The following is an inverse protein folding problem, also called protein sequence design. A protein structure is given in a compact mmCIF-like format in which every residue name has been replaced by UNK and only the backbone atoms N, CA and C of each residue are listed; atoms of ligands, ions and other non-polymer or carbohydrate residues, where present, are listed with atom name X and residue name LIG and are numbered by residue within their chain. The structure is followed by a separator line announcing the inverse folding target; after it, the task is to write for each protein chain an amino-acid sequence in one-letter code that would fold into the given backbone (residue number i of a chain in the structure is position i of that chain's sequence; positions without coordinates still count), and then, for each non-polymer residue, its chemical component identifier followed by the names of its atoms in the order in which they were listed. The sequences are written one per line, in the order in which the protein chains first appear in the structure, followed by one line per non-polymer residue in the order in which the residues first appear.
data_IF_520650259699
#
_entry.id   IF_520650259699
#
_cell.length_a   1.000
_cell.length_b   1.000
_cell.length_c   1.000
_cell.angle_alpha   90.00
_cell.angle_beta   90.00
_cell.angle_gamma   90.00
#
_symmetry.space_group_name_H-M   'P 1'
#
loop_
_entity.id
_entity.type
_entity.pdbx_description
1 polymer ?
#
# COMPACT_ATOMS: atom_id res chain seq x y z
N UNK A 1 -14.42 6.74 86.54
CA UNK A 1 -12.95 6.20 85.84
C UNK A 1 -12.14 7.27 85.07
N UNK A 2 -11.60 7.80 85.00
CA UNK A 2 -10.24 8.50 84.74
C UNK A 2 -9.31 7.90 83.71
N UNK A 3 -10.17 7.60 82.27
CA UNK A 3 -9.08 6.80 81.38
C UNK A 3 -8.25 8.00 80.87
N UNK A 4 -6.67 6.93 81.24
CA UNK A 4 -5.00 7.80 81.08
C UNK A 4 -5.19 8.45 79.90
N UNK A 5 -4.37 9.81 79.99
CA UNK A 5 -3.85 10.76 78.57
C UNK A 5 -3.61 9.89 77.53
N UNK A 6 -2.98 8.63 77.80
CA UNK A 6 -2.94 7.66 76.53
C UNK A 6 -3.84 7.04 75.85
N UNK A 7 -4.98 6.70 76.40
CA UNK A 7 -6.04 6.15 75.64
C UNK A 7 -6.52 6.87 74.73
N UNK A 8 -6.90 8.30 75.01
CA UNK A 8 -7.48 9.56 74.45
C UNK A 8 -6.85 9.76 73.04
N UNK A 9 -5.09 9.64 73.56
CA UNK A 9 -4.41 9.69 72.04
C UNK A 9 -4.22 8.31 70.82
N UNK A 10 -4.41 7.59 71.64
CA UNK A 10 -3.95 6.54 70.36
C UNK A 10 -5.66 6.31 70.04
N UNK A 11 -6.88 6.84 70.38
CA UNK A 11 -8.15 6.53 69.42
C UNK A 11 -8.27 7.78 68.28
N UNK A 12 -7.72 8.96 68.64
CA UNK A 12 -7.71 10.46 67.76
C UNK A 12 -7.04 9.96 66.58
N UNK A 13 -5.94 9.11 67.06
CA UNK A 13 -4.68 8.73 66.03
C UNK A 13 -5.27 7.92 65.54
N UNK A 14 -6.01 6.75 65.29
CA UNK A 14 -7.01 5.83 64.98
C UNK A 14 -8.16 6.42 63.63
N UNK A 15 -8.45 7.38 64.16
CA UNK A 15 -9.79 8.06 63.44
C UNK A 15 -8.60 9.37 62.31
N UNK A 16 -7.69 9.79 62.46
CA UNK A 16 -7.30 10.64 61.37
C UNK A 16 -6.40 9.91 60.93
N UNK A 17 -5.58 8.10 61.21
CA UNK A 17 -5.09 7.57 60.12
C UNK A 17 -6.31 7.14 59.03
N UNK A 18 -7.60 6.47 59.53
CA UNK A 18 -8.68 6.18 58.38
C UNK A 18 -9.63 7.24 57.56
N UNK A 19 -9.42 8.89 58.21
CA UNK A 19 -9.70 9.83 57.47
C UNK A 19 -8.77 9.88 56.19
N UNK A 20 -7.36 9.63 56.24
CA UNK A 20 -6.58 10.04 55.32
C UNK A 20 -6.03 8.71 54.58
N UNK A 21 -6.90 7.94 54.98
CA UNK A 21 -6.60 6.57 53.71
C UNK A 21 -8.16 6.82 52.92
N UNK A 22 -9.51 7.65 53.31
CA UNK A 22 -10.32 7.67 52.42
C UNK A 22 -10.51 8.84 51.03
N UNK A 23 -9.12 9.37 51.35
CA UNK A 23 -8.82 10.63 50.71
C UNK A 23 -7.95 10.55 49.48
N UNK A 24 -7.33 9.32 48.94
CA UNK A 24 -6.27 8.82 47.75
C UNK A 24 -6.96 8.42 46.27
N UNK A 25 -8.62 7.70 46.64
CA UNK A 25 -9.31 7.21 45.74
C UNK A 25 -9.74 8.35 44.65
N UNK A 26 -9.60 9.58 44.65
CA UNK A 26 -10.19 10.57 43.33
C UNK A 26 -8.92 10.93 42.85
N UNK A 27 -8.44 10.17 41.72
CA UNK A 27 -7.66 10.88 40.93
C UNK A 27 -6.78 9.40 40.10
N UNK A 28 -7.35 8.06 39.66
CA UNK A 28 -7.09 7.58 38.97
C UNK A 28 -7.81 7.78 37.81
N UNK A 29 -7.04 8.68 37.34
CA UNK A 29 -6.76 9.11 35.73
C UNK A 29 -7.27 7.07 34.91
N UNK A 30 -8.46 7.27 34.61
CA UNK A 30 -8.62 6.19 33.83
C UNK A 30 -8.00 6.33 32.47
N UNK A 31 -7.05 5.54 32.65
CA UNK A 31 -6.05 5.62 31.20
C UNK A 31 -6.67 4.94 29.85
N UNK A 32 -7.40 5.72 28.81
CA UNK A 32 -7.90 4.92 28.28
C UNK A 32 -7.36 4.04 27.91
N UNK A 33 -7.69 2.46 27.59
CA UNK A 33 -6.87 1.30 26.86
C UNK A 33 -6.34 1.78 25.76
N UNK A 34 -4.97 1.66 25.36
CA UNK A 34 -4.41 1.53 23.91
C UNK A 34 -4.91 0.46 23.09
N UNK A 35 -5.47 0.99 21.98
CA UNK A 35 -5.99 0.53 21.20
C UNK A 35 -5.17 -0.06 19.80
N UNK A 36 -4.24 -1.17 19.65
CA UNK A 36 -3.97 -1.47 18.82
C UNK A 36 -4.53 -1.77 17.05
N UNK A 37 -4.26 -1.16 16.31
CA UNK A 37 -5.01 -1.87 14.78
C UNK A 37 -3.88 -1.91 14.13
N UNK A 38 -4.16 -3.55 13.84
CA UNK A 38 -3.07 -3.80 12.77
C UNK A 38 -3.40 -3.67 11.29
N UNK A 39 -2.21 -2.96 10.70
CA UNK A 39 -2.79 -2.67 9.11
C UNK A 39 -1.61 -2.86 8.45
N UNK A 40 -2.12 -3.19 7.21
CA UNK A 40 -1.40 -4.29 6.48
C UNK A 40 -0.83 -3.13 5.02
N UNK A 41 -0.22 -3.11 4.34
CA UNK A 41 0.50 -2.21 3.60
C UNK A 41 1.70 -2.99 1.94
N UNK A 42 0.94 -3.25 0.51
CA UNK A 42 2.27 -3.53 -0.10
C UNK A 42 3.44 -3.08 -0.66
N UNK A 43 3.86 -1.46 0.34
CA UNK A 43 4.82 -1.11 0.06
C UNK A 43 5.67 -1.41 0.80
N UNK A 44 7.35 -1.72 0.27
CA UNK A 44 8.22 -1.92 1.36
C UNK A 44 8.62 -0.73 2.08
N UNK A 45 9.73 -1.39 3.42
CA UNK A 45 9.85 -0.91 4.20
C UNK A 45 11.11 0.41 3.50
N UNK A 46 10.95 1.98 3.55
CA UNK A 46 12.27 2.26 2.97
C UNK A 46 11.80 3.52 1.90
N UNK A 47 10.68 2.74 1.12
CA UNK A 47 9.69 3.35 0.00
C UNK A 47 9.22 4.59 0.44
N UNK A 48 9.15 5.61 -0.53
CA UNK A 48 8.83 6.85 -0.08
C UNK A 48 7.09 7.02 0.17
N UNK A 49 5.94 6.40 0.19
CA UNK A 49 5.10 6.28 0.92
C UNK A 49 4.93 5.52 2.29
N UNK A 50 5.70 4.51 2.01
CA UNK A 50 6.61 4.04 3.56
C UNK A 50 6.89 4.67 4.55
N UNK A 51 7.77 5.39 4.04
CA UNK A 51 8.35 6.51 4.82
C UNK A 51 7.46 7.96 5.38
N UNK A 52 6.98 8.55 4.33
CA UNK A 52 6.06 9.25 4.44
C UNK A 52 4.81 8.80 5.55
N UNK A 53 4.42 7.61 5.81
CA UNK A 53 3.63 6.85 6.15
C UNK A 53 3.86 6.86 7.73
N UNK A 54 5.02 6.32 8.19
CA UNK A 54 5.88 6.12 9.30
C UNK A 54 6.30 7.47 10.04
N UNK A 55 6.59 8.77 9.22
CA UNK A 55 7.58 9.63 9.25
C UNK A 55 6.37 10.93 9.32
N UNK A 56 5.26 11.17 8.76
CA UNK A 56 4.39 12.36 8.94
C UNK A 56 2.81 11.50 9.58
N UNK A 57 1.83 10.39 8.76
CA UNK A 57 1.11 9.97 9.11
C UNK A 57 0.64 9.48 10.40
N UNK A 58 1.86 8.38 11.05
CA UNK A 58 1.42 7.88 12.07
C UNK A 58 1.98 9.21 13.52
N UNK A 59 3.32 9.85 13.36
CA UNK A 59 3.19 10.84 13.86
C UNK A 59 2.01 11.81 14.25
N UNK A 60 1.25 11.87 13.50
CA UNK A 60 -0.18 13.09 13.32
C UNK A 60 -1.29 12.24 13.94
N UNK A 61 -1.25 10.87 13.72
CA UNK A 61 -2.31 10.17 14.61
C UNK A 61 -2.02 10.23 15.95
N UNK A 62 -0.77 9.87 16.06
CA UNK A 62 -0.36 9.91 18.06
C UNK A 62 -0.47 11.30 18.42
N UNK A 63 -0.31 11.96 17.61
CA UNK A 63 -0.43 13.67 18.57
C UNK A 63 -2.18 14.06 18.17
N UNK A 64 -2.83 13.41 17.45
CA UNK A 64 -4.45 13.45 17.33
C UNK A 64 -5.09 12.62 18.28
N UNK A 65 -5.02 11.31 18.94
CA UNK A 65 -5.09 10.27 19.57
C UNK A 65 -4.40 10.69 20.90
N UNK A 66 -3.44 11.58 21.37
CA UNK A 66 -2.74 11.50 22.42
C UNK A 66 -2.36 9.75 22.65
N UNK A 67 -1.54 9.21 21.34
CA UNK A 67 -1.02 8.18 21.73
C UNK A 67 -2.00 6.67 22.28
N UNK A 68 -3.67 7.08 21.69
CA UNK A 68 -4.35 5.99 22.53
C UNK A 68 -4.42 5.26 21.45
N UNK A 69 -4.48 5.87 20.52
CA UNK A 69 -4.44 4.83 19.00
C UNK A 69 -2.61 3.95 18.57
N UNK A 70 -2.86 2.74 18.35
CA UNK A 70 -1.48 2.20 18.07
C UNK A 70 -1.29 1.54 16.76
N UNK A 71 -0.64 1.53 16.15
CA UNK A 71 -0.49 0.61 14.79
C UNK A 71 0.29 -0.51 14.41
N UNK A 72 0.25 -1.37 14.52
CA UNK A 72 1.15 -2.62 14.00
C UNK A 72 1.13 -2.68 12.53
N UNK A 73 2.32 -2.23 12.18
CA UNK A 73 2.10 -2.17 10.47
C UNK A 73 2.55 -3.57 10.11
N UNK A 74 2.28 -4.10 9.17
CA UNK A 74 3.05 -5.61 8.12
C UNK A 74 2.92 -5.05 6.91
N UNK A 75 4.33 -4.26 6.67
CA UNK A 75 4.94 -3.76 5.65
C UNK A 75 5.54 -5.31 4.25
N UNK A 76 5.23 -4.57 3.16
CA UNK A 76 6.22 -5.24 1.92
C UNK A 76 4.99 -6.42 1.25
N UNK A 77 3.95 -6.75 2.04
CA UNK A 77 2.91 -7.66 1.35
C UNK A 77 2.60 -8.78 2.17
N UNK A 78 3.73 -8.87 3.30
CA UNK A 78 3.69 -9.88 4.00
C UNK A 78 2.19 -10.29 4.41
N UNK A 79 1.34 -9.82 4.71
CA UNK A 79 0.02 -10.07 5.03
C UNK A 79 -1.14 -10.47 3.37
N UNK A 80 -0.60 -11.01 2.35
CA UNK A 80 -1.00 -10.89 1.12
C UNK A 80 -1.39 -9.66 0.49
N UNK A 81 -1.81 -9.96 -1.38
CA UNK A 81 -2.34 -8.59 -1.53
C UNK A 81 -3.01 -8.25 -1.43
N UNK A 82 -3.51 -6.61 -2.15
CA UNK A 82 -4.92 -5.93 -1.82
C UNK A 82 -6.09 -6.95 -1.54
N UNK A 83 -6.54 -7.73 -2.41
CA UNK A 83 -7.76 -8.70 -1.95
C UNK A 83 -7.52 -9.22 -0.81
N UNK A 84 -6.29 -10.07 -0.67
CA UNK A 84 -6.29 -10.68 0.57
C UNK A 84 -6.56 -9.60 1.96
N UNK A 85 -5.94 -8.66 1.93
CA UNK A 85 -6.32 -7.61 2.72
C UNK A 85 -7.75 -6.71 3.01
N UNK A 86 -8.74 -6.93 2.11
CA UNK A 86 -10.16 -6.67 2.01
C UNK A 86 -10.51 -7.80 2.67
N UNK A 87 -10.44 -9.11 2.70
CA UNK A 87 -10.78 -10.11 3.15
C UNK A 87 -10.77 -10.15 4.50
N UNK A 88 -9.57 -10.21 4.78
CA UNK A 88 -8.88 -10.21 6.06
C UNK A 88 -9.57 -9.01 7.13
N UNK A 89 -9.86 -7.48 6.78
CA UNK A 89 -10.93 -7.12 6.90
C UNK A 89 -12.11 -7.08 7.69
N UNK A 90 -12.54 -8.19 6.52
CA UNK A 90 -13.77 -8.32 6.25
C UNK A 90 -14.40 -9.60 7.43
N UNK A 91 -13.36 -10.50 7.86
CA UNK A 91 -13.51 -11.25 9.37
C UNK A 91 -12.57 -10.34 10.12
N UNK A 92 -12.06 -9.49 10.61
CA UNK A 92 -11.45 -8.86 11.17
C UNK A 92 -10.10 -8.94 11.84
N UNK A 93 -9.37 -9.91 10.66
CA UNK A 93 -7.92 -10.04 11.19
C UNK A 93 -6.90 -8.95 11.19
N UNK A 94 -7.70 -7.67 10.18
CA UNK A 94 -7.39 -6.32 9.70
C UNK A 94 -8.06 -5.74 10.26
N UNK A 95 -7.74 -4.36 11.24
CA UNK A 95 -8.07 -3.38 11.12
C UNK A 95 -8.30 -1.67 9.95
N UNK A 96 -7.32 -1.97 9.32
CA UNK A 96 -7.35 -1.14 8.01
C UNK A 96 -5.84 -1.56 7.01
N UNK A 97 -5.54 -0.64 5.98
CA UNK A 97 -4.49 -0.74 5.34
C UNK A 97 -4.27 0.19 4.16
N UNK A 98 -3.30 0.19 3.90
CA UNK A 98 -2.60 1.05 2.88
C UNK A 98 -2.88 -0.05 1.45
N UNK A 99 -3.97 0.34 0.62
CA UNK A 99 -4.44 0.17 -0.53
C UNK A 99 -4.10 0.63 -1.59
N UNK A 100 -3.39 -0.05 -2.88
CA UNK A 100 -3.46 0.56 -4.07
C UNK A 100 -5.70 0.79 -4.63
N UNK A 101 -5.33 1.42 -6.08
CA UNK A 101 -6.39 0.98 -6.47
C UNK A 101 -7.26 -0.16 -6.86
N UNK A 102 -6.18 -1.31 -6.70
CA UNK A 102 -7.21 -2.40 -6.80
C UNK A 102 -7.80 -2.53 -5.42
N UNK A 103 -6.96 -2.70 -3.96
CA UNK A 103 -8.13 -3.31 -2.65
C UNK A 103 -9.12 -1.94 -2.62
N UNK A 104 -8.69 -0.48 -2.82
CA UNK A 104 -9.55 0.67 -3.17
C UNK A 104 -10.69 0.52 -3.93
N UNK A 105 -10.86 -0.25 -4.87
CA UNK A 105 -12.08 -0.59 -5.89
C UNK A 105 -12.83 -1.34 -5.73
N UNK A 106 -12.21 -2.49 -5.19
CA UNK A 106 -12.57 -3.50 -4.06
C UNK A 106 -13.79 -3.22 -2.98
N UNK A 107 -13.47 -1.88 -2.27
CA UNK A 107 -14.49 -1.45 -1.08
C UNK A 107 -15.10 -0.47 -2.02
N UNK A 108 -14.93 0.28 -2.93
CA UNK A 108 -15.59 1.66 -3.71
C UNK A 108 -15.18 1.30 -5.08
N UNK A 109 -15.80 0.95 -5.51
CA UNK A 109 -15.58 1.17 -7.30
C UNK A 109 -16.29 2.04 -8.07
N UNK A 110 -16.89 3.35 -6.80
CA UNK A 110 -17.20 4.34 -7.31
C UNK A 110 -15.80 5.32 -7.73
N UNK A 111 -14.20 4.98 -6.60
CA UNK A 111 -12.69 5.36 -6.76
C UNK A 111 -11.95 5.17 -8.07
N UNK A 112 -12.59 4.18 -9.19
CA UNK A 112 -12.28 4.24 -9.99
C UNK A 112 -12.16 5.09 -10.82
N UNK A 113 -13.21 5.79 -10.88
CA UNK A 113 -13.52 7.36 -11.54
C UNK A 113 -11.88 8.33 -11.82
N UNK A 114 -11.66 8.27 -10.49
CA UNK A 114 -10.00 8.87 -10.59
C UNK A 114 -8.73 8.51 -11.36
N UNK A 115 -9.06 7.07 -12.03
CA UNK A 115 -8.04 6.63 -12.83
C UNK A 115 -8.71 6.55 -14.23
N UNK A 116 -9.31 7.49 -14.35
CA UNK A 116 -9.64 7.38 -15.73
C UNK A 116 -8.67 8.16 -16.76
N UNK A 117 -8.42 7.53 -18.12
CA UNK A 117 -6.90 8.23 -18.58
C UNK A 117 -6.86 9.40 -18.93
N UNK A 118 -5.90 10.18 -18.88
CA UNK A 118 -5.51 11.85 -18.49
C UNK A 118 -6.98 12.70 -18.31
N UNK A 119 -7.80 12.22 -16.74
CA UNK A 119 -8.61 12.95 -16.49
C UNK A 119 -7.97 13.97 -15.57
N UNK A 120 -6.89 13.76 -15.39
CA UNK A 120 -5.70 15.08 -14.68
C UNK A 120 -4.57 14.73 -15.24
N UNK A 121 -4.07 16.29 -15.62
CA UNK A 121 -2.80 16.59 -16.42
C UNK A 121 -2.02 17.09 -15.48
N UNK A 122 -1.98 17.49 -13.88
CA UNK A 122 -1.22 17.60 -13.23
C UNK A 122 -1.92 17.26 -11.70
N UNK A 123 -0.86 18.02 -10.25
CA UNK A 123 -1.11 17.28 -8.87
C UNK A 123 -2.32 19.04 -8.73
N UNK A 124 -1.75 19.97 -9.21
CA UNK A 124 -2.64 20.87 -8.65
C UNK A 124 -3.98 20.63 -9.06
N UNK A 125 -4.25 19.75 -9.93
CA UNK A 125 -5.73 19.52 -10.52
C UNK A 125 -6.54 18.62 -9.71
N UNK A 126 -5.52 17.82 -9.23
CA UNK A 126 -5.65 16.78 -8.26
C UNK A 126 -6.02 17.38 -6.80
N UNK A 127 -5.19 17.84 -6.45
CA UNK A 127 -5.48 18.44 -5.03
C UNK A 127 -6.76 19.32 -5.15
N UNK A 128 -6.83 19.85 -5.87
CA UNK A 128 -8.22 20.98 -6.30
C UNK A 128 -9.97 20.14 -6.41
N UNK A 129 -9.74 18.90 -7.00
CA UNK A 129 -10.91 17.83 -6.82
C UNK A 129 -10.48 17.23 -5.55
N UNK A 130 -9.58 16.90 -5.03
CA UNK A 130 -9.34 15.89 -3.67
C UNK A 130 -10.11 17.29 -2.60
N UNK A 131 -9.63 18.40 -2.37
CA UNK A 131 -9.97 19.34 -1.50
C UNK A 131 -11.68 19.34 -1.52
N UNK A 132 -12.27 18.88 -2.30
CA UNK A 132 -13.63 19.40 -2.36
C UNK A 132 -14.20 18.00 -2.36
N UNK A 133 -14.18 16.64 -2.79
CA UNK A 133 -14.63 15.84 -3.28
C UNK A 133 -13.87 14.26 -2.18
N UNK A 134 -13.31 14.92 -1.12
CA UNK A 134 -12.86 13.86 -0.18
C UNK A 134 -13.63 13.46 0.48
N UNK A 135 -14.89 14.09 0.93
CA UNK A 135 -15.94 13.59 1.73
C UNK A 135 -16.93 13.19 1.06
N UNK A 136 -16.80 13.14 0.01
CA UNK A 136 -17.77 12.60 -1.14
C UNK A 136 -17.03 11.10 -1.47
N UNK A 137 -16.19 10.93 -1.53
CA UNK A 137 -15.52 9.61 -1.34
C UNK A 137 -15.15 8.93 0.34
N UNK A 138 -15.30 9.65 1.04
CA UNK A 138 -15.40 8.83 2.34
C UNK A 138 -16.88 8.41 2.71
N UNK A 139 -18.10 9.16 2.08
CA UNK A 139 -19.29 8.45 1.91
C UNK A 139 -19.64 7.33 1.33
N UNK A 140 -18.87 6.83 0.45
CA UNK A 140 -18.86 6.16 0.08
C UNK A 140 -18.19 4.94 0.44
N UNK A 141 -17.28 5.05 0.65
CA UNK A 141 -16.12 3.81 1.88
C UNK A 141 -17.04 3.46 3.32
N UNK A 142 -18.21 4.62 3.73
CA UNK A 142 -18.58 4.54 5.14
C UNK A 142 -19.90 3.70 4.57
N UNK A 143 -20.78 3.79 3.75
CA UNK A 143 -21.36 2.94 3.37
C UNK A 143 -21.51 1.23 2.85
N UNK A 144 -20.09 1.52 2.91
CA UNK A 144 -19.10 -0.07 2.54
C UNK A 144 -18.45 -0.67 3.85
N UNK A 145 -18.66 0.01 5.11
CA UNK A 145 -18.28 -0.37 6.37
C UNK A 145 -16.58 -0.13 6.24
N UNK A 146 -16.38 1.46 5.57
CA UNK A 146 -14.93 1.65 5.63
C UNK A 146 -14.97 3.02 5.90
N UNK A 147 -13.49 3.21 6.87
CA UNK A 147 -12.94 5.00 6.55
C UNK A 147 -12.62 5.19 5.92
N UNK A 148 -12.25 5.89 4.87
CA UNK A 148 -11.35 6.89 4.24
C UNK A 148 -10.65 7.93 5.07
N UNK A 149 -9.69 7.38 5.42
CA UNK A 149 -8.30 8.51 6.89
C UNK A 149 -7.80 9.59 5.30
N UNK A 150 -7.15 9.01 4.43
CA UNK A 150 -6.40 9.40 3.14
C UNK A 150 -6.63 9.03 2.09
N UNK A 151 -6.90 9.82 1.24
CA UNK A 151 -6.57 9.66 -0.38
C UNK A 151 -5.13 10.25 -0.76
N UNK A 152 -4.33 9.51 -0.65
CA UNK A 152 -2.68 10.11 -1.21
C UNK A 152 -2.48 9.70 -2.65
N UNK A 153 -1.56 10.59 -3.10
CA UNK A 153 -0.55 10.21 -3.97
C UNK A 153 0.03 8.75 -4.34
N UNK A 154 -0.24 7.91 -4.80
CA UNK A 154 1.12 7.15 -5.73
C UNK A 154 2.04 8.15 -6.59
N UNK A 155 1.08 8.32 -8.18
CA UNK A 155 2.04 8.73 -8.96
C UNK A 155 0.88 9.53 -10.14
N UNK A 156 1.52 10.14 -10.83
CA UNK A 156 0.99 9.36 -12.33
C UNK A 156 1.76 8.42 -12.82
N UNK A 157 1.06 7.45 -13.54
CA UNK A 157 1.88 6.48 -13.92
C UNK A 157 2.52 6.25 -15.31
N UNK A 158 3.89 6.09 -15.62
CA UNK A 158 4.53 6.27 -16.61
C UNK A 158 4.92 4.76 -16.86
N UNK A 159 4.90 4.27 -18.17
CA UNK A 159 5.68 3.18 -18.81
C UNK A 159 6.96 2.96 -18.87
N UNK A 160 7.86 2.54 -18.53
CA UNK A 160 8.99 1.56 -18.53
C UNK A 160 8.98 0.78 -19.25
N UNK A 161 9.91 0.38 -20.14
CA UNK A 161 10.53 -0.08 -21.10
C UNK A 161 11.49 -0.50 -21.18
N UNK A 162 12.05 -2.12 -21.53
CA UNK A 162 13.71 -2.61 -21.59
C UNK A 162 13.90 -2.93 -23.10
N UNK A 163 12.99 -2.50 -23.87
CA UNK A 163 13.09 -2.47 -25.12
C UNK A 163 12.66 -1.80 -26.13
N UNK A 164 11.39 -1.30 -26.17
CA UNK A 164 10.31 0.01 -26.98
C UNK A 164 10.52 1.29 -26.58
N UNK A 165 10.61 2.35 -27.34
CA UNK A 165 10.63 3.80 -26.95
C UNK A 165 9.21 4.11 -26.42
N UNK A 166 8.06 3.62 -26.78
CA UNK A 166 6.43 3.98 -26.99
C UNK A 166 6.27 5.23 -27.81
N UNK A 167 7.14 5.57 -28.76
CA UNK A 167 7.06 6.64 -29.29
C UNK A 167 5.87 6.41 -30.92
N UNK A 168 5.27 5.74 -31.10
CA UNK A 168 4.20 5.34 -31.79
C UNK A 168 3.29 4.32 -31.51
N UNK A 169 2.34 3.82 -32.24
CA UNK A 169 1.31 3.03 -31.72
C UNK A 169 1.58 1.67 -32.17
N UNK A 170 2.68 1.36 -32.96
CA UNK A 170 3.02 0.07 -33.39
C UNK A 170 4.11 -0.44 -32.17
N UNK A 171 4.35 0.48 -31.27
CA UNK A 171 5.04 0.08 -29.78
C UNK A 171 4.47 -0.86 -29.17
N UNK A 172 3.18 -0.07 -28.84
CA UNK A 172 2.17 -0.26 -28.39
C UNK A 172 1.72 -2.00 -28.45
N UNK A 173 1.54 -2.16 -29.94
CA UNK A 173 1.16 -3.43 -29.68
C UNK A 173 2.03 -4.69 -30.53
N UNK A 174 3.42 -4.43 -30.39
CA UNK A 174 4.62 -5.34 -30.01
C UNK A 174 5.06 -5.78 -28.66
N UNK A 175 4.76 -4.80 -28.15
CA UNK A 175 5.00 -4.94 -26.40
C UNK A 175 4.34 -5.61 -25.92
N UNK A 176 5.08 -6.46 -24.79
CA UNK A 176 4.34 -7.48 -23.92
C UNK A 176 4.31 -6.72 -22.60
N UNK A 177 3.15 -5.66 -22.68
CA UNK A 177 3.09 -4.47 -21.55
C UNK A 177 2.20 -4.96 -20.08
N UNK A 178 3.12 -4.94 -19.92
CA UNK A 178 2.34 -5.72 -18.13
C UNK A 178 1.30 -4.17 -17.69
N UNK A 179 -0.11 -4.95 -16.85
CA UNK A 179 -0.52 -3.94 -16.19
C UNK A 179 -0.81 -5.07 -14.71
N UNK A 180 -1.08 -3.91 -14.28
CA UNK A 180 -1.49 -4.22 -12.75
C UNK A 180 -3.26 -3.69 -11.92
N UNK A 181 -3.96 -2.65 -12.61
CA UNK A 181 -4.27 -1.82 -12.18
C UNK A 181 -5.95 -2.26 -12.17
N UNK A 182 -6.18 -3.13 -13.26
CA UNK A 182 -7.77 -3.63 -13.64
C UNK A 182 -8.11 -3.31 -15.04
N UNK A 183 -9.68 -3.27 -14.99
CA UNK A 183 -10.31 -3.37 -16.47
C UNK A 183 -10.43 -2.18 -17.16
N UNK A 184 -10.27 -0.73 -16.56
CA UNK A 184 -9.90 0.51 -17.56
C UNK A 184 -8.71 0.92 -17.43
N UNK A 185 -7.66 -0.33 -17.10
CA UNK A 185 -6.50 0.11 -17.51
C UNK A 185 -6.17 -0.79 -18.71
N UNK A 186 -6.32 -2.28 -18.82
CA UNK A 186 -6.54 -2.59 -20.00
C UNK A 186 -7.26 -2.37 -21.13
N UNK A 187 -8.45 -1.99 -20.50
CA UNK A 187 -9.67 -1.02 -21.95
C UNK A 187 -8.39 0.14 -22.73
N UNK A 188 -7.98 0.63 -22.00
CA UNK A 188 -7.11 2.00 -22.89
C UNK A 188 -6.30 1.32 -23.55
N UNK A 189 -5.36 0.21 -22.65
CA UNK A 189 -3.97 -0.84 -23.52
C UNK A 189 -4.63 -1.08 -24.83
N UNK A 190 -6.20 -2.02 -24.68
CA UNK A 190 -6.31 -2.96 -26.00
C UNK A 190 -6.93 -1.57 -26.77
N UNK A 191 -7.31 -0.46 -26.32
CA UNK A 191 -7.84 0.53 -27.49
C UNK A 191 -6.55 1.42 -28.47
N UNK A 192 -5.06 1.26 -27.83
CA UNK A 192 -3.89 1.37 -28.20
C UNK A 192 -3.23 0.10 -29.11
N UNK A 193 -3.95 -0.93 -29.23
CA UNK A 193 -3.65 -2.12 -29.70
C UNK A 193 -2.84 -2.82 -29.45
N UNK A 194 -2.51 -2.53 -28.09
CA UNK A 194 -1.39 -3.74 -26.98
C UNK A 194 -2.34 -5.11 -26.82
N UNK A 195 -1.71 -5.84 -26.23
CA UNK A 195 -2.47 -7.55 -25.60
C UNK A 195 -1.89 -7.45 -24.17
N UNK A 196 -2.19 -6.37 -23.04
CA UNK A 196 -1.72 -6.33 -22.04
C UNK A 196 -1.36 -8.01 -21.22
N UNK A 197 -0.48 -7.91 -20.15
CA UNK A 197 -0.08 -8.99 -19.45
C UNK A 197 -0.32 -8.71 -18.59
N UNK A 198 -1.38 -9.48 -17.78
CA UNK A 198 -2.28 -9.18 -16.79
C UNK A 198 -1.40 -9.85 -15.37
N UNK A 199 -0.65 -8.86 -14.17
CA UNK A 199 0.09 -9.40 -13.11
C UNK A 199 -0.25 -8.68 -11.70
N UNK A 200 -0.29 -9.56 -10.81
CA UNK A 200 -0.14 -8.47 -9.35
C UNK A 200 1.21 -7.51 -9.18
N UNK A 201 1.22 -6.67 -8.70
CA UNK A 201 1.89 -5.41 -8.33
C UNK A 201 3.19 -6.16 -7.51
N UNK A 202 3.04 -7.12 -7.20
CA UNK A 202 3.91 -7.80 -6.29
C UNK A 202 4.88 -8.83 -7.00
N UNK A 203 3.88 -9.84 -7.81
CA UNK A 203 4.85 -10.60 -8.95
C UNK A 203 5.59 -10.07 -10.31
N UNK A 204 5.22 -8.45 -10.41
CA UNK A 204 5.27 -7.49 -11.76
C UNK A 204 6.62 -7.73 -11.64
N UNK A 205 7.87 -7.61 -10.55
CA UNK A 205 8.96 -6.78 -10.66
C UNK A 205 9.99 -7.97 -11.18
N UNK A 206 9.16 -9.49 -10.66
CA UNK A 206 9.93 -10.79 -11.42
C UNK A 206 9.51 -10.61 -12.56
N UNK A 207 8.52 -10.66 -13.00
CA UNK A 207 8.23 -10.93 -14.36
C UNK A 207 9.03 -9.87 -15.67
N UNK A 208 9.27 -9.01 -15.42
CA UNK A 208 9.92 -7.91 -16.22
C UNK A 208 11.27 -8.07 -16.13
N UNK A 209 12.47 -8.65 -15.00
CA UNK A 209 13.52 -9.29 -14.75
C UNK A 209 14.00 -10.63 -15.65
N UNK A 210 12.78 -11.47 -15.84
CA UNK A 210 12.38 -12.52 -16.58
C UNK A 210 12.49 -12.63 -17.47
N UNK A 211 12.02 -11.56 -18.27
CA UNK A 211 11.71 -11.80 -19.69
C UNK A 211 9.99 -11.94 -19.83
N UNK A 212 9.40 -12.29 -18.94
CA UNK A 212 7.99 -12.48 -19.04
C UNK A 212 6.92 -11.20 -19.83
N UNK A 213 7.49 -9.87 -19.19
CA UNK A 213 7.23 -8.85 -19.83
C UNK A 213 8.50 -7.66 -19.94
N UNK A 214 8.29 -7.28 -21.37
CA UNK A 214 9.29 -6.22 -22.00
C UNK A 214 8.85 -4.69 -21.29
N UNK A 215 7.73 -4.28 -20.70
CA UNK A 215 7.72 -3.46 -20.28
C UNK A 215 6.22 -3.20 -19.26
N UNK A 216 6.28 -2.03 -18.65
CA UNK A 216 5.21 -2.15 -17.15
C UNK A 216 4.66 -0.42 -17.07
N UNK A 217 3.01 -0.55 -16.94
CA UNK A 217 2.95 0.79 -16.27
C UNK A 217 2.99 0.69 -14.59
N UNK A 218 3.47 1.84 -14.26
CA UNK A 218 3.91 2.04 -12.83
C UNK A 218 4.30 3.21 -12.39
N UNK A 219 4.57 3.65 -11.04
CA UNK A 219 4.98 4.86 -10.42
C UNK A 219 6.55 4.74 -10.34
N UNK A 220 7.39 5.85 -10.57
CA UNK A 220 8.53 6.21 -10.26
C UNK A 220 9.39 5.44 -9.22
N UNK A 221 8.69 5.97 -8.05
CA UNK A 221 8.94 5.26 -6.44
C UNK A 221 8.72 3.97 -6.76
N UNK A 222 7.41 2.65 -7.47
CA UNK A 222 7.68 1.57 -7.69
C UNK A 222 9.18 0.88 -8.52
N UNK A 223 9.07 1.39 -9.36
CA UNK A 223 10.25 1.21 -10.21
C UNK A 223 11.46 1.35 -10.09
N UNK A 224 11.89 2.20 -8.69
CA UNK A 224 13.17 2.33 -7.91
C UNK A 224 13.17 1.69 -6.83
N UNK A 225 11.64 1.64 -5.95
CA UNK A 225 12.19 1.12 -4.68
C UNK A 225 12.05 -0.51 -4.41
N UNK A 226 11.74 -1.40 -6.23
CA UNK A 226 11.62 -2.77 -6.51
C UNK A 226 12.81 -3.07 -7.59
N UNK A 227 13.55 -1.77 -7.91
CA UNK A 227 15.39 -2.00 -8.08
C UNK A 227 14.78 -2.33 -10.21
N UNK A 228 13.40 -2.52 -10.49
CA UNK A 228 13.22 -2.64 -11.72
C UNK A 228 13.48 -1.96 -12.74
N UNK A 229 13.73 -0.50 -12.49
CA UNK A 229 14.82 0.19 -13.36
C UNK A 229 15.68 -0.05 -13.74
N UNK A 230 16.95 -0.67 -13.07
CA UNK A 230 18.28 -1.08 -13.95
C UNK A 230 18.06 -1.99 -14.80
N UNK A 231 16.19 -2.74 -15.13
CA UNK A 231 16.61 -3.37 -16.45
C UNK A 231 15.80 -2.44 -17.51
N UNK A 232 15.50 -1.28 -17.32
CA UNK A 232 14.97 -0.26 -17.84
C UNK A 232 15.38 0.76 -19.07
N UNK A 233 15.34 0.52 -20.31
CA UNK A 233 16.23 1.30 -21.02
C UNK A 233 15.55 2.39 -21.76
N UNK A 234 14.11 2.89 -21.06
CA UNK A 234 12.78 3.83 -21.94
C UNK A 234 11.95 3.74 -20.67
N UNK A 235 11.79 5.34 -20.43
CA UNK A 235 10.59 5.78 -19.84
C UNK A 235 10.02 6.66 -20.67
N UNK A 236 8.29 6.37 -21.27
CA UNK A 236 7.60 7.22 -21.64
C UNK A 236 7.23 8.82 -21.04
N UNK A 237 7.26 9.77 -21.44
CA UNK A 237 7.40 10.92 -20.38
C UNK A 237 5.53 10.96 -20.46
N UNK A 238 5.03 10.17 -21.37
CA UNK A 238 3.56 10.53 -21.29
C UNK A 238 2.73 10.12 -20.02
N UNK A 239 2.17 11.00 -18.96
CA UNK A 239 1.10 10.58 -17.59
C UNK A 239 -0.09 10.53 -18.49
N UNK A 240 0.15 8.80 -18.61
CA UNK A 240 -1.55 8.35 -19.31
C UNK A 240 -2.46 8.26 -18.17
N UNK A 241 -2.65 7.88 -16.71
CA UNK A 241 -3.22 8.18 -16.08
C UNK A 241 -3.02 8.25 -14.35
N UNK A 242 -3.42 9.48 -13.80
CA UNK A 242 -2.92 9.44 -12.25
C UNK A 242 -3.79 7.93 -11.11
N UNK A 243 -2.64 7.67 -10.33
CA UNK A 243 -2.80 6.52 -9.40
C UNK A 243 -2.84 7.32 -7.92
N UNK A 244 -4.47 6.90 -7.54
CA UNK A 244 -4.69 7.47 -6.67
C UNK A 244 -4.59 5.50 -5.26
N UNK A 245 -4.22 6.16 -4.21
CA UNK A 245 -4.06 4.95 -3.00
C UNK A 245 -4.91 5.59 -2.03
N UNK A 246 -5.50 4.85 -1.24
CA UNK A 246 -6.49 5.18 -0.23
C UNK A 246 -5.94 4.21 1.28
N UNK A 247 -5.36 5.29 2.43
CA UNK A 247 -5.72 4.91 3.55
C UNK A 247 -7.21 4.07 4.32
N UNK A 248 -7.25 3.14 4.34
CA UNK A 248 -8.47 2.91 5.25
C UNK A 248 -7.85 2.15 7.02
N UNK A 249 -9.33 2.32 7.19
CA UNK A 249 -9.88 1.55 8.60
C UNK A 249 -11.38 0.88 8.04
N UNK A 250 -11.40 -0.42 8.59
CA UNK A 250 -13.06 -0.87 8.63
C UNK A 250 -13.70 0.04 9.80
N UNK A 251 -15.20 0.39 9.50
CA UNK A 251 -15.95 1.18 9.94
C UNK A 251 -16.01 1.35 11.64
N UNK A 252 -16.22 -0.46 11.82
CA UNK A 252 -15.91 -0.61 13.39
C UNK A 252 -14.74 -0.62 14.30
N UNK A 253 -13.56 -0.36 13.45
CA UNK A 253 -12.30 0.06 14.02
C UNK A 253 -12.45 1.68 14.39
N UNK A 254 -12.71 2.03 12.68
CA UNK A 254 -13.05 3.84 13.73
C UNK A 254 -13.53 3.93 14.25
N UNK A 255 -14.83 3.56 14.31
CA UNK A 255 -16.00 4.03 15.25
C UNK A 255 -15.77 3.27 16.97
N UNK A 256 -14.65 2.22 17.25
CA UNK A 256 -14.02 1.63 18.20
C UNK A 256 -13.03 3.35 19.17
N UNK A 257 -12.80 4.39 17.97
CA UNK A 257 -11.97 5.47 18.46
C UNK A 257 -12.89 6.13 19.35
N UNK A 258 -12.68 6.77 20.46
CA UNK A 258 -13.69 7.82 20.89
C UNK A 258 -13.33 9.39 19.78
N UNK A 259 -15.02 9.87 19.80
CA UNK A 259 -15.28 10.42 19.54
C UNK A 259 -14.68 11.74 19.50
N UNK A 260 -13.79 12.45 20.51
CA UNK A 260 -13.36 13.26 20.34
C UNK A 260 -11.84 12.91 19.86
N UNK A 261 -11.23 11.83 19.61
CA UNK A 261 -10.40 11.68 18.93
C UNK A 261 -10.50 11.46 17.49
N UNK A 262 -11.18 10.92 17.36
CA UNK A 262 -11.92 11.19 15.13
C UNK A 262 -12.13 12.52 15.21
N UNK A 263 -12.94 13.49 15.51
CA UNK A 263 -12.81 14.77 15.58
C UNK A 263 -11.43 15.43 14.96
N UNK A 264 -10.23 15.20 16.13
CA UNK A 264 -8.81 15.37 16.23
C UNK A 264 -8.57 14.76 14.34
N UNK A 265 -8.59 13.49 14.57
CA UNK A 265 -7.85 12.75 13.24
C UNK A 265 -8.47 13.60 12.23
N UNK A 266 -10.09 13.88 12.00
CA UNK A 266 -10.60 14.61 10.85
C UNK A 266 -9.96 16.33 10.93
N UNK A 267 -9.88 16.64 11.91
CA UNK A 267 -9.56 18.28 11.63
C UNK A 267 -8.07 18.26 10.98
N UNK A 268 -7.38 17.23 11.46
CA UNK A 268 -5.67 17.49 11.31
C UNK A 268 -5.58 16.45 9.63
N UNK A 269 -6.82 16.06 9.00
CA UNK A 269 -6.49 15.22 8.05
C UNK A 269 -5.70 16.42 6.83
N UNK A 270 -5.99 17.00 6.59
CA UNK A 270 -6.14 18.23 5.55
C UNK A 270 -4.14 18.21 5.38
N UNK A 271 -3.67 19.16 6.71
CA UNK A 271 -2.60 19.15 6.65
C UNK A 271 -1.40 18.38 6.71
N UNK A 272 -2.21 17.33 7.61
CA UNK A 272 -1.37 15.68 6.87
C UNK A 272 -0.89 15.18 6.06
N UNK A 273 -2.45 15.09 5.14
CA UNK A 273 -2.08 15.10 3.68
C UNK A 273 -1.49 15.51 3.07
N UNK A 274 -1.78 17.01 2.83
CA UNK A 274 -0.35 17.78 2.29
C UNK A 274 0.81 17.20 2.35
N UNK A 275 1.52 17.77 3.58
CA UNK A 275 2.78 16.93 4.31
C UNK A 275 3.05 15.47 3.33
N UNK A 276 2.19 14.38 3.58
CA UNK A 276 2.19 13.48 3.31
C UNK A 276 2.41 13.43 1.78
N UNK A 277 1.51 13.90 0.98
CA UNK A 277 1.86 14.22 -0.39
C UNK A 277 3.18 14.87 -1.38
N UNK A 278 3.26 16.08 -0.56
CA UNK A 278 4.46 16.66 -0.69
C UNK A 278 5.65 15.70 -0.82
N UNK A 279 5.87 15.13 0.42
CA UNK A 279 6.97 14.09 0.40
C UNK A 279 7.08 13.14 -0.42
N UNK A 280 5.86 12.17 -0.53
CA UNK A 280 5.59 11.62 -1.97
C UNK A 280 6.22 12.18 -3.15
N UNK A 281 5.67 13.42 -3.88
CA UNK A 281 5.79 13.85 -4.93
C UNK A 281 7.46 14.39 -4.99
N UNK A 282 7.91 14.68 -4.15
CA UNK A 282 9.13 14.81 -4.02
C UNK A 282 10.05 14.12 -3.81
N UNK A 283 10.10 12.79 -3.42
CA UNK A 283 10.59 11.93 -3.72
C UNK A 283 10.55 10.87 -5.01
N UNK A 284 9.49 11.28 -5.37
CA UNK A 284 8.93 10.64 -6.84
C UNK A 284 9.99 11.01 -7.96
N UNK A 285 9.90 12.63 -7.68
CA UNK A 285 10.82 13.24 -8.83
C UNK A 285 12.26 12.79 -8.65
N UNK A 286 12.45 12.94 -7.32
CA UNK A 286 14.40 12.90 -7.23
C UNK A 286 14.20 11.20 -7.95
N UNK A 287 13.29 10.10 -7.51
CA UNK A 287 13.58 8.92 -8.30
C UNK A 287 13.58 8.81 -10.34
N UNK A 288 12.97 9.61 -10.09
CA UNK A 288 12.88 9.78 -11.99
C UNK A 288 13.67 10.83 -12.42
N UNK A 289 14.34 11.60 -11.61
CA UNK A 289 15.69 12.28 -12.35
C UNK A 289 16.64 11.12 -12.08
N UNK A 290 16.92 10.31 -10.98
CA UNK A 290 18.03 9.14 -10.51
C UNK A 290 18.37 8.34 -11.92
N UNK A 291 16.49 7.72 -12.14
CA UNK A 291 16.83 6.81 -13.09
C UNK A 291 17.33 7.26 -14.28
N UNK A 292 16.90 8.54 -15.24
CA UNK A 292 17.82 9.41 -16.19
C UNK A 292 19.22 9.42 -15.76
N UNK A 293 19.47 9.61 -14.59
CA UNK A 293 20.87 9.34 -14.38
C UNK A 293 21.46 8.46 -14.75
N UNK A 294 20.75 7.07 -14.09
CA UNK A 294 21.69 5.78 -14.15
C UNK A 294 21.29 5.32 -15.58
N UNK A 295 20.69 6.00 -16.73
CA UNK A 295 20.83 5.22 -18.11
C UNK A 295 19.21 4.89 -18.56
N UNK A 296 18.53 5.10 -17.92
CA UNK A 296 17.11 5.14 -18.30
C UNK A 296 16.70 6.54 -19.43
N UNK A 297 16.96 5.63 -20.61
CA UNK A 297 16.62 7.20 -22.00
C UNK A 297 14.78 7.86 -21.52
N UNK A 298 14.43 9.12 -20.96
CA UNK A 298 13.73 9.54 -21.40
C UNK A 298 12.83 9.30 -22.72
N UNK A 299 11.51 9.54 -23.50
CA UNK A 299 10.91 9.11 -24.36
C UNK A 299 9.58 9.72 -24.73
N UNK A 300 9.62 11.51 -25.32
CA UNK A 300 8.27 12.22 -25.53
C UNK A 300 7.77 11.59 -27.32
N UNK A 301 6.65 11.08 -27.59
CA UNK A 301 6.48 10.70 -28.16
C UNK A 301 6.12 12.22 -28.86
N UNK A 302 5.69 12.16 -30.22
CA UNK A 302 5.58 13.24 -30.91
C UNK A 302 3.73 13.74 -30.49
N UNK A 303 3.66 15.34 -31.01
CA UNK A 303 2.33 15.73 -30.79
C UNK A 303 1.15 15.11 -31.30
N UNK A 304 0.79 14.34 -32.25
CA UNK A 304 0.60 13.79 -33.10
C UNK A 304 0.07 12.43 -32.53
N UNK A 305 1.13 12.03 -32.23
CA UNK A 305 1.03 10.48 -31.58
C UNK A 305 0.89 10.77 -30.28
N UNK A 306 0.68 11.65 -29.43
CA UNK A 306 0.29 12.10 -28.09
C UNK A 306 -1.32 12.08 -28.12
N UNK A 307 -1.45 13.25 -29.46
CA UNK A 307 -3.06 13.50 -29.31
C UNK A 307 -3.85 12.03 -29.93
N UNK A 308 -3.16 11.03 -30.85
CA UNK A 308 -3.92 9.76 -31.27
C UNK A 308 -3.82 8.78 -30.03
N UNK A 309 -2.80 9.10 -29.09
CA UNK A 309 -2.90 7.83 -27.86
C UNK A 309 -4.10 9.09 -26.84
N UNK A 310 -4.18 9.89 -26.50
CA UNK A 310 -4.79 10.42 -26.11
C UNK A 310 -6.54 10.52 -26.41
N UNK A 311 -7.14 10.71 -27.54
CA UNK A 311 -8.05 10.46 -28.07
C UNK A 311 -8.58 9.06 -27.90
N UNK A 312 -7.87 7.95 -28.21
CA UNK A 312 -8.33 6.56 -28.06
C UNK A 312 -8.34 5.93 -26.48
N UNK A 313 -7.85 6.35 -25.52
CA UNK A 313 -7.83 6.13 -23.75
C UNK A 313 -8.67 6.99 -23.26
N UNK A 314 -9.23 8.31 -24.18
CA UNK A 314 -10.45 8.76 -23.82
C UNK A 314 -12.22 8.29 -23.93
N UNK A 315 -11.45 7.65 -25.62
CA UNK A 315 -12.71 7.01 -26.24
C UNK A 315 -13.51 5.74 -24.88
N UNK A 316 -12.58 5.22 -24.55
CA UNK A 316 -12.72 4.35 -23.43
C UNK A 316 -13.62 4.47 -22.28
N UNK A 317 -14.12 5.73 -21.71
CA UNK A 317 -14.31 6.38 -20.64
C UNK A 317 -15.77 5.65 -20.43
N UNK A 318 -17.08 6.29 -21.87
CA UNK A 318 -17.88 5.67 -21.74
C UNK A 318 -18.14 4.07 -21.17
N UNK A 319 -17.49 3.15 -22.07
CA UNK A 319 -17.75 1.81 -21.63
C UNK A 319 -17.92 1.62 -19.53
N UNK A 320 -17.53 2.83 -18.78
CA UNK A 320 -17.37 2.24 -17.05
C UNK A 320 -18.04 3.23 -16.44
N UNK A 321 -18.53 4.57 -17.47
CA UNK A 321 -19.49 5.45 -16.60
C UNK A 321 -21.11 4.71 -16.92
N UNK A 322 -21.22 5.21 -15.97
CA UNK A 322 -23.04 4.53 -15.21
C UNK A 322 -22.83 2.79 -14.58
N UNK A 323 -21.70 2.60 -15.07
CA UNK A 323 -21.15 0.89 -14.24
C UNK A 323 -20.28 0.82 -13.88
N UNK A 324 -19.27 1.51 -13.52
CA UNK A 324 -18.73 1.87 -12.14
C UNK A 324 -18.53 2.49 -11.49
N UNK A 325 -18.98 3.51 -11.68
CA UNK A 325 -18.86 4.83 -10.76
C UNK A 325 -20.54 5.40 -11.62
N UNK A 326 -21.57 6.35 -11.09
CA UNK A 326 -22.26 7.03 -11.12
C UNK A 326 -21.82 7.83 -12.91
N UNK A 327 -22.47 8.48 -13.35
CA UNK A 327 -21.85 9.55 -14.15
C UNK A 327 -22.07 10.92 -13.76
N UNK A 328 -23.33 10.97 -12.35
CA UNK A 328 -23.21 12.52 -12.00
C UNK A 328 -21.68 12.41 -11.35
N UNK A 329 -21.16 11.67 -10.72
CA UNK A 329 -19.73 11.52 -10.13
C UNK A 329 -18.48 11.93 -11.37
N UNK A 330 -18.56 11.77 -11.99
CA UNK A 330 -18.17 12.31 -13.69
C UNK A 330 -17.82 13.12 -13.93
N UNK A 331 -18.96 14.04 -14.02
CA UNK A 331 -20.22 15.36 -13.96
C UNK A 331 -19.39 16.08 -12.96
N UNK A 332 -19.27 15.56 -12.02
CA UNK A 332 -19.01 16.64 -10.66
C UNK A 332 -17.48 16.84 -10.58
N UNK A 333 -16.47 15.72 -10.94
CA UNK A 333 -15.37 16.10 -11.31
C UNK A 333 -14.81 16.98 -12.02
N UNK A 334 -15.80 16.85 -13.72
CA UNK A 334 -15.66 17.48 -15.06
C UNK A 334 -15.89 19.09 -14.40
N UNK A 335 -16.84 19.40 -13.62
CA UNK A 335 -17.03 20.42 -13.45
C UNK A 335 -15.86 21.03 -12.61
N UNK A 336 -15.43 20.54 -11.58
CA UNK A 336 -14.38 21.03 -10.59
C UNK A 336 -13.40 21.38 -11.72
N UNK A 337 -12.46 20.18 -12.46
CA UNK A 337 -11.50 20.53 -12.99
C UNK A 337 -11.95 21.59 -14.12
N UNK A 338 -12.95 21.89 -14.84
CA UNK A 338 -13.12 23.26 -15.81
C UNK A 338 -13.43 24.61 -14.63
N UNK A 339 -13.62 24.30 -13.75
CA UNK A 339 -13.62 25.71 -12.74
C UNK A 339 -11.92 25.95 -12.61
N UNK A 340 -11.36 24.92 -12.32
CA UNK A 340 -9.89 24.96 -11.89
C UNK A 340 -9.46 25.53 -13.51
N UNK A 341 -9.27 24.91 -14.61
CA UNK A 341 -8.70 25.38 -15.65
C UNK A 341 -9.42 26.64 -16.35
N UNK A 342 -10.37 27.44 -16.03
CA UNK A 342 -10.75 28.53 -16.17
C UNK A 342 -10.40 29.83 -15.40
N UNK A 343 -9.60 29.39 -14.46
CA UNK A 343 -9.25 30.67 -13.40
C UNK A 343 -9.65 30.18 -11.93
N UNK A 344 -10.15 29.42 -11.77
CA UNK A 344 -10.60 29.17 -10.32
C UNK A 344 -9.69 28.23 -9.48
N UNK A 345 -8.38 29.51 -9.21
CA UNK A 345 -7.42 28.54 -8.34
C UNK A 345 -6.91 28.83 -7.46
N UNK A 346 -8.09 29.14 -6.67
CA UNK A 346 -8.11 29.14 -5.29
C UNK A 346 -8.77 27.55 -4.68
N UNK A 347 -7.20 27.32 -4.20
CA UNK A 347 -7.54 26.29 -3.15
C UNK A 347 -7.87 26.93 -1.79
N UNK A 348 -9.40 25.89 -1.61
CA UNK A 348 -9.74 26.07 -0.50
C UNK A 348 -9.40 26.05 0.59
N UNK A 349 -8.97 27.63 0.92
CA UNK A 349 -8.12 28.11 2.32
C UNK A 349 -9.68 27.77 3.63
N UNK A 350 -9.41 26.24 3.86
CA UNK A 350 -9.23 26.00 5.14
C UNK A 350 -8.37 27.02 6.11
N UNK A 351 -9.14 27.32 7.29
CA UNK A 351 -8.62 28.04 8.41
C UNK A 351 -8.08 26.67 8.72
N UNK A 352 -6.66 26.80 9.14
CA UNK A 352 -5.74 26.31 9.75
C UNK A 352 -5.89 26.20 11.20
N UNK A 353 -7.06 25.92 11.52
CA UNK A 353 -7.22 25.41 13.41
C UNK A 353 -6.02 25.30 13.54
N UNK A 354 -5.53 26.01 14.34
CA UNK A 354 -4.47 25.95 15.20
C UNK A 354 -5.11 25.19 15.98
N UNK A 355 -4.52 23.85 16.45
CA UNK A 355 -4.94 22.86 17.66
C UNK A 355 -4.15 24.31 19.30
N UNK A 356 -5.32 23.50 20.17
CA UNK A 356 -4.63 24.43 21.44
C UNK A 356 -3.42 24.07 21.61
N UNK A 357 -2.55 25.27 22.35
CA UNK A 357 -1.49 24.59 23.06
C UNK A 357 -1.90 23.50 24.52
N UNK A 358 -1.15 22.33 23.95
CA UNK A 358 -1.17 21.37 24.51
C UNK A 358 -0.28 21.33 26.27
N UNK A 359 -1.01 21.58 27.02
CA UNK A 359 -0.20 21.89 28.56
C UNK A 359 0.51 21.15 28.69
N UNK A 360 1.95 21.35 28.83
CA UNK A 360 2.97 20.10 29.44
C UNK A 360 2.17 19.20 30.33
N UNK A 361 2.33 18.37 29.70
CA UNK A 361 1.74 16.89 30.76
C UNK A 361 3.29 16.90 31.94
N UNK A 362 3.48 17.30 32.94
CA UNK A 362 4.07 16.74 33.98
C UNK A 362 4.90 15.11 33.93
N UNK A 363 5.45 14.95 32.83
CA UNK A 363 5.82 13.40 32.83
C UNK A 363 6.78 12.83 34.75
N UNK A 364 5.98 12.66 35.68
CA UNK A 364 6.68 12.06 36.51
C UNK A 364 7.83 11.30 36.31
N UNK A 365 8.54 11.56 36.87
CA UNK A 365 10.37 10.63 35.94
C UNK A 365 10.05 9.20 36.49
N UNK A 366 10.36 8.58 35.07
CA UNK A 366 10.45 7.01 35.02
C UNK A 366 12.44 6.70 34.95
N UNK A 367 13.20 6.48 35.85
CA UNK A 367 14.22 6.38 35.95
C UNK A 367 14.76 5.79 33.95
N UNK A 368 15.28 6.38 33.22
CA UNK A 368 16.07 6.18 32.32
C UNK A 368 17.84 5.41 32.25
N UNK A 369 17.85 4.47 32.05
CA UNK A 369 18.91 3.51 32.04
C UNK A 369 19.35 4.06 30.69
N UNK A 370 20.39 4.91 30.23
CA UNK A 370 21.13 5.27 29.01
C UNK A 370 21.60 4.27 28.30
N UNK A 371 21.79 4.38 26.79
CA UNK A 371 22.38 3.79 25.91
C UNK A 371 23.22 5.11 25.26
N UNK A 372 24.09 4.88 24.77
CA UNK A 372 24.94 6.30 23.99
C UNK A 372 24.69 6.96 22.84
N UNK A 373 24.82 8.10 22.62
CA UNK A 373 24.09 9.01 21.37
C UNK A 373 25.35 8.98 20.31
N UNK A 374 25.15 8.98 19.14
CA UNK A 374 25.88 9.35 17.89
C UNK A 374 25.74 10.56 17.61
N UNK A 375 26.50 11.35 17.33
CA UNK A 375 26.57 12.61 16.80
C UNK A 375 26.16 12.76 15.49
N UNK A 376 25.53 13.67 15.00
CA UNK A 376 24.71 14.28 13.42
C UNK A 376 25.64 14.25 12.53
N UNK A 377 25.89 14.00 11.19
CA UNK A 377 26.90 13.97 9.80
C UNK A 377 25.78 14.94 8.85
N UNK A 378 26.22 15.83 8.45
CA UNK A 378 25.97 16.53 8.14
C UNK A 378 26.42 15.87 6.41
N UNK A 379 25.24 16.24 5.62
CA UNK A 379 24.84 15.72 4.30
C UNK A 379 26.29 16.45 3.38
N UNK A 380 26.62 14.75 2.60
CA UNK A 380 27.55 15.13 1.45
C UNK A 380 27.41 14.42 0.64
N UNK A 381 28.16 14.70 -0.60
CA UNK A 381 27.63 13.89 -2.03
C UNK A 381 27.83 12.55 -2.28
N UNK A 382 26.51 11.72 -3.16
CA UNK A 382 26.46 10.46 -3.24
C UNK A 382 27.85 10.09 -4.34
N UNK A 383 29.13 9.72 -4.08
CA UNK A 383 30.03 8.78 -4.92
C UNK A 383 29.91 7.29 -4.69
N UNK A 384 29.48 6.43 -5.87
CA UNK A 384 29.44 4.84 -5.54
C UNK A 384 30.56 4.22 -4.73
N UNK A 385 29.99 3.10 -3.70
CA UNK A 385 30.72 2.26 -3.19
C UNK A 385 31.54 1.22 -3.28
N UNK A 386 32.42 0.61 -3.74
CA UNK A 386 33.25 -0.48 -4.15
C UNK A 386 32.13 -1.82 -2.90
N UNK A 387 31.91 -2.64 -3.63
CA UNK A 387 31.52 -4.18 -2.64
C UNK A 387 32.41 -4.39 -1.82
N UNK A 388 31.94 -4.79 -0.58
CA UNK A 388 32.80 -5.19 0.53
C UNK A 388 33.41 -6.87 0.60
N UNK A 389 34.76 -7.67 0.27
CA UNK A 389 35.09 -8.62 0.42
C UNK A 389 34.49 -9.34 1.49
N UNK A 390 34.40 -10.89 1.22
CA UNK A 390 33.58 -11.43 2.12
C UNK A 390 34.92 -11.76 3.51
N UNK A 391 34.06 -12.33 4.44
CA UNK A 391 34.81 -12.30 5.99
C UNK A 391 35.10 -14.18 5.84
N UNK A 392 36.21 -14.57 6.11
CA UNK A 392 36.36 -15.92 6.36
C UNK A 392 36.59 -16.11 8.02
N UNK A 393 36.95 -17.67 8.66
CA UNK A 393 35.98 -18.20 9.11
C UNK A 393 36.20 -18.59 10.82
N UNK A 394 35.73 -18.75 12.11
CA UNK A 394 35.42 -19.54 13.16
C UNK A 394 34.14 -19.13 13.82
N UNK A 395 33.64 -20.13 14.13
CA UNK A 395 33.72 -21.81 14.10
C UNK A 395 32.21 -22.47 14.47
N UNK A 396 31.83 -22.72 13.64
CA UNK A 396 30.93 -24.38 13.55
C UNK A 396 29.26 -24.50 14.91
N UNK A 397 28.13 -23.92 14.33
CA UNK A 397 27.24 -24.88 14.32
C UNK A 397 26.72 -25.91 12.99
N UNK A 398 27.04 -27.09 13.61
CA UNK A 398 27.24 -28.75 12.74
C UNK A 398 25.69 -28.64 12.14
N UNK A 399 25.30 -29.30 10.96
CA UNK A 399 24.63 -29.32 10.07
C UNK A 399 23.28 -29.72 10.24
N UNK A 400 22.55 -29.40 9.64
CA UNK A 400 21.53 -30.18 9.41
C UNK A 400 21.20 -30.39 7.68
N UNK A 401 20.89 -31.12 6.86
CA UNK A 401 21.31 -32.33 6.07
C UNK A 401 20.53 -31.98 4.76
N UNK A 402 19.98 -30.67 4.00
CA UNK A 402 19.28 -31.05 2.49
C UNK A 402 19.98 -29.71 1.78
N UNK A 403 21.42 -29.64 1.40
CA UNK A 403 21.68 -29.34 0.58
C UNK A 403 21.92 -30.17 -0.56
N UNK A 404 20.68 -29.51 -1.71
CA UNK A 404 21.00 -30.49 -3.21
C UNK A 404 21.54 -29.53 -3.85
N UNK A 405 22.76 -31.05 -4.54
CA UNK A 405 23.27 -30.38 -5.72
C UNK A 405 22.57 -29.90 -7.19
N UNK A 406 23.45 -28.84 -7.93
CA UNK A 406 22.60 -28.29 -8.94
C UNK A 406 22.02 -29.93 -9.48
N UNK A 407 20.72 -30.12 -9.01
CA UNK A 407 20.05 -30.87 -10.44
C UNK A 407 19.32 -29.91 -11.54
N UNK A 408 18.82 -30.71 -12.80
CA UNK A 408 18.90 -29.90 -13.74
C UNK A 408 17.70 -29.16 -13.88
N UNK A 409 17.44 -27.68 -13.90
CA UNK A 409 16.21 -26.95 -14.05
C UNK A 409 15.17 -27.36 -14.50
N UNK A 410 14.44 -27.52 -13.36
CA UNK A 410 12.88 -28.30 -13.84
C UNK A 410 12.00 -27.09 -14.45
N UNK A 411 11.78 -27.11 -15.52
CA UNK A 411 10.63 -26.67 -16.33
C UNK A 411 9.52 -27.29 -15.60
N UNK A 412 8.21 -26.54 -15.44
CA UNK A 412 6.90 -26.78 -15.47
C UNK A 412 6.38 -26.55 -16.87
N UNK A 413 6.02 -27.51 -17.67
CA UNK A 413 5.20 -27.54 -18.70
C UNK A 413 3.73 -27.89 -18.64
N UNK A 414 3.54 -27.20 -19.50
CA UNK A 414 1.88 -27.02 -19.65
C UNK A 414 1.85 -29.10 -19.59
N UNK A 415 2.37 -29.88 -19.85
CA UNK A 415 2.14 -31.53 -20.12
C UNK A 415 2.07 -31.64 -18.74
N UNK A 416 3.36 -31.46 -18.16
CA UNK A 416 3.48 -31.31 -16.25
C UNK A 416 1.94 -30.91 -15.42
N UNK A 417 1.42 -29.95 -16.22
CA UNK A 417 0.45 -29.47 -15.32
C UNK A 417 -0.96 -30.08 -15.96
N UNK A 418 -0.68 -30.54 -16.89
CA UNK A 418 -2.36 -31.51 -17.18
C UNK A 418 -2.13 -32.85 -16.50
N UNK A 419 -0.86 -33.54 -15.93
CA UNK A 419 -0.29 -34.82 -15.49
C UNK A 419 -1.15 -34.75 -13.66
N UNK A 420 -0.32 -33.18 -13.08
CA UNK A 420 -0.86 -32.86 -11.82
C UNK A 420 -2.46 -32.73 -11.55
N UNK A 421 -3.23 -32.04 -13.13
CA UNK A 421 -4.65 -32.12 -12.68
C UNK A 421 -5.33 -33.54 -12.37
N UNK A 422 -4.93 -34.25 -13.90
CA UNK A 422 -5.23 -35.61 -13.90
C UNK A 422 -4.96 -36.67 -12.66
N UNK A 423 -4.04 -36.08 -11.35
CA UNK A 423 -3.92 -36.88 -10.71
C UNK A 423 -4.40 -36.32 -8.95
N UNK A 424 -4.97 -35.10 -9.59
CA UNK A 424 -5.68 -34.33 -8.57
C UNK A 424 -7.31 -34.75 -8.59
N UNK A 425 -7.70 -34.62 -9.83
CA UNK A 425 -8.91 -35.23 -10.08
C UNK A 425 -8.87 -36.41 -9.54
N UNK A 426 -8.39 -37.54 -10.12
CA UNK A 426 -8.05 -39.07 -9.22
C UNK A 426 -8.54 -39.07 -8.08
N UNK A 427 -7.99 -38.10 -7.82
CA UNK A 427 -8.15 -38.16 -5.77
C UNK A 427 -9.37 -37.04 -5.24
N UNK A 428 -10.38 -36.85 -6.23
CA UNK A 428 -11.85 -36.12 -6.06
C UNK A 428 -10.91 -34.39 -5.43
N UNK A 429 -9.67 -34.57 -5.66
CA UNK A 429 -8.89 -33.36 -4.98
C UNK A 429 -9.58 -31.92 -6.45
N UNK A 430 -9.66 -32.05 -7.62
CA UNK A 430 -9.83 -31.68 -8.65
C UNK A 430 -11.23 -31.29 -9.25
N UNK A 431 -11.80 -30.76 -9.41
CA UNK A 431 -13.03 -30.93 -9.77
C UNK A 431 -13.46 -29.95 -11.40
N UNK A 432 -12.50 -29.40 -11.89
CA UNK A 432 -12.41 -28.52 -13.23
C UNK A 432 -12.14 -28.93 -14.30
N UNK A 433 -12.18 -28.38 -15.69
CA UNK A 433 -11.68 -29.50 -16.51
C UNK A 433 -10.24 -29.58 -16.74
N UNK A 434 -9.48 -30.28 -17.06
CA UNK A 434 -8.22 -30.74 -17.22
C UNK A 434 -7.79 -29.75 -18.23
N UNK A 435 -6.94 -28.78 -18.16
CA UNK A 435 -6.95 -28.10 -19.24
C UNK A 435 -5.20 -27.77 -19.53
N UNK A 436 -3.74 -28.33 -18.64
CA UNK A 436 -2.64 -27.79 -18.39
C UNK A 436 -2.41 -26.27 -17.96
N UNK A 437 -3.50 -25.79 -17.34
CA UNK A 437 -3.36 -24.60 -16.93
C UNK A 437 -3.03 -24.61 -15.24
N UNK A 438 -2.03 -23.83 -15.07
CA UNK A 438 -2.15 -23.64 -13.68
C UNK A 438 -3.00 -22.77 -13.04
N UNK A 439 -4.11 -22.53 -12.99
CA UNK A 439 -4.86 -21.50 -12.55
C UNK A 439 -5.37 -21.93 -11.41
N UNK A 440 -6.35 -21.06 -10.44
CA UNK A 440 -6.98 -20.81 -9.29
C UNK A 440 -7.29 -21.97 -8.78
N UNK A 441 -7.96 -23.25 -9.37
CA UNK A 441 -8.40 -24.17 -9.26
C UNK A 441 -7.74 -25.33 -9.36
N UNK A 442 -6.42 -25.35 -9.75
CA UNK A 442 -5.19 -26.41 -9.60
C UNK A 442 -4.45 -25.65 -8.34
N UNK A 443 -4.26 -24.77 -8.24
CA UNK A 443 -3.31 -24.40 -6.89
C UNK A 443 -4.60 -24.57 -5.80
N UNK A 444 -5.45 -24.42 -5.73
CA UNK A 444 -6.55 -24.93 -4.60
C UNK A 444 -6.24 -26.56 -4.29
N UNK A 445 -6.65 -27.10 -5.40
CA UNK A 445 -6.30 -28.67 -5.09
C UNK A 445 -4.61 -28.99 -5.05
N UNK A 446 -3.76 -28.59 -5.04
CA UNK A 446 -2.41 -28.83 -4.68
C UNK A 446 -2.43 -28.05 -3.77
N UNK A 447 -2.88 -27.09 -2.81
CA UNK A 447 -2.81 -27.12 -1.38
C UNK A 447 -3.69 -28.21 -0.52
N UNK A 448 -4.71 -28.60 -1.29
CA UNK A 448 -5.55 -29.32 -0.19
C UNK A 448 -4.91 -30.72 -0.39
N UNK A 449 -4.34 -31.20 -1.67
CA UNK A 449 -3.34 -32.49 -2.09
C UNK A 449 -2.05 -32.22 -0.28
N UNK A 450 -0.88 -30.82 -0.43
CA UNK A 450 -0.18 -30.65 0.61
C UNK A 450 -0.49 -30.89 1.41
N UNK A 451 -1.75 -30.46 2.11
CA UNK A 451 -2.49 -30.43 3.57
C UNK A 451 -2.18 -31.84 3.71
N UNK A 452 -3.23 -32.52 2.92
CA UNK A 452 -3.09 -33.93 3.18
C UNK A 452 -2.11 -34.61 3.27
N UNK A 453 -0.92 -34.72 2.63
CA UNK A 453 0.43 -35.00 2.84
C UNK A 453 1.72 -33.77 4.24
N UNK A 454 0.84 -33.49 4.68
CA UNK A 454 2.01 -32.83 5.66
C UNK A 454 2.94 -31.67 4.82
N UNK A 455 2.68 -31.91 3.34
CA UNK A 455 3.81 -30.86 2.73
C UNK A 455 3.21 -29.08 3.04
N UNK A 456 4.45 -28.41 2.83
CA UNK A 456 4.17 -26.99 2.78
C UNK A 456 2.58 -26.45 2.05
N UNK A 457 2.16 -26.05 2.73
CA UNK A 457 0.45 -25.73 1.34
C UNK A 457 1.14 -24.82 0.59
N UNK A 458 1.80 -24.82 -0.07
CA UNK A 458 2.71 -23.43 -1.41
C UNK A 458 1.29 -23.30 -2.40
N UNK A 459 0.79 -24.02 -2.75
CA UNK A 459 -0.01 -24.39 -3.81
C UNK A 459 0.99 -24.22 -5.10
N UNK A 460 2.01 -24.15 -5.20
CA UNK A 460 3.04 -24.16 -6.02
C UNK A 460 2.96 -25.89 -6.68
N UNK A 461 3.26 -26.29 -8.00
CA UNK A 461 4.03 -27.34 -8.40
C UNK A 461 5.55 -27.14 -8.48
N UNK A 462 5.90 -27.91 -7.33
CA UNK A 462 7.68 -28.27 -7.02
C UNK A 462 7.85 -29.67 -7.55
N UNK A 463 9.09 -29.96 -7.18
CA UNK A 463 9.36 -30.69 -7.63
C UNK A 463 9.38 -32.32 -6.86
N UNK A 464 9.05 -31.49 -5.67
CA UNK A 464 8.61 -32.37 -4.03
C UNK A 464 6.63 -32.46 -4.43
N UNK A 465 6.36 -31.99 -5.12
CA UNK A 465 4.86 -32.49 -5.15
C UNK A 465 4.80 -33.40 -6.41
N UNK A 466 5.60 -32.78 -7.41
CA UNK A 466 5.50 -33.96 -8.75
C UNK A 466 6.12 -35.63 -8.13
N UNK A 467 7.33 -35.32 -7.57
CA UNK A 467 7.58 -36.90 -6.95
C UNK A 467 6.59 -37.26 -6.14
N UNK A 468 6.06 -36.57 -5.20
CA UNK A 468 4.98 -37.33 -4.14
C UNK A 468 3.68 -37.69 -4.69
N UNK A 469 3.38 -36.76 -6.29
CA UNK A 469 2.28 -37.01 -7.16
C UNK A 469 2.52 -38.19 -8.38
N UNK A 470 3.91 -38.74 -8.42
CA UNK A 470 4.32 -39.61 -9.24
C UNK A 470 4.26 -39.18 -10.53
N UNK A 471 4.76 -37.63 -10.92
CA UNK A 471 4.26 -36.99 -12.38
C UNK A 471 6.14 -36.77 -12.52
N UNK A 472 6.44 -37.45 -13.54
CA UNK A 472 7.92 -36.93 -13.63
C UNK A 472 7.85 -35.32 -14.59
#
# INVERSE_FOLDING_TARGET
MKMSSAASKIITALFVLMAFCGGMALGAEQRQAAVVFKFATQAPKGMGYANAFKDIFMPAMDQATEKTVFWKVYWGGIMGNDDDYVRKMAIGQLQGGGLTLVGTNMISPEYSVLALPFLFNDYEEVDFVRDRMHDTFDSFFMKKGFKLLMWIDQDFDLIYSTKWKFDSLEDYRRAKLLTWSGPIEEAWMKALGASPIVLGIVESPSAIRSGIADSNITTGIWQVGTQVFTTSKYVSTMKIRYTPASMVLTKKAWESIPEHYRDRITATRARTLDRFNTASRKEAKAYYDSMIKYGVTPVTPSSEVRAEIRRRCISVWPRFTGKLFPKSLLDEIMDNLESYRKGGKGRVKKEVVEAPPVKPVETAAVEKKAAPAEKPVAAAPIKAQPSPASPKPEAKAQPSPFTPKPEAAFTVTKETIRAVQEKLAAMGLYTKKIDGISGPGTRKAVRAYQGRKRMPRTGAIDAELLKSLGVK
#
